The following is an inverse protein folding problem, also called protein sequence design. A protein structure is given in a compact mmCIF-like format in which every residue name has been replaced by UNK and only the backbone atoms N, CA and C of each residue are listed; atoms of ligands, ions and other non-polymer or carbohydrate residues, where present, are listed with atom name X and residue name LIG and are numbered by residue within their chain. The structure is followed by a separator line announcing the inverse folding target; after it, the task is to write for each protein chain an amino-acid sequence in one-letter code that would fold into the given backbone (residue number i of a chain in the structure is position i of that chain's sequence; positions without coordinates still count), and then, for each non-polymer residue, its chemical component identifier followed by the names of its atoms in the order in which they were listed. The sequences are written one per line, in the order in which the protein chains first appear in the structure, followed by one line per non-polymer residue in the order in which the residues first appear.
data_IF_785611703072
#
_entry.id   IF_785611703072
#
_cell.length_a   1.000
_cell.length_b   1.000
_cell.length_c   1.000
_cell.angle_alpha   90.00
_cell.angle_beta   90.00
_cell.angle_gamma   90.00
#
_symmetry.space_group_name_H-M   'P 1'
#
loop_
_entity.id
_entity.type
_entity.pdbx_description
1 polymer ?
#
# COMPACT_ATOMS: atom_id res chain seq x y z
N UNK A 1 -13.37 -2.82 17.51
CA UNK A 1 -14.08 -1.91 17.67
C UNK A 1 -15.92 -2.57 17.53
N UNK A 2 -16.47 -2.75 18.41
CA UNK A 2 -18.03 -3.09 18.26
C UNK A 2 -18.64 -1.94 18.10
N UNK A 3 -19.52 -2.30 16.86
CA UNK A 3 -20.19 -1.41 15.74
C UNK A 3 -21.30 -0.93 16.47
N UNK A 4 -21.48 0.39 16.90
CA UNK A 4 -22.96 0.35 17.08
C UNK A 4 -23.77 1.20 16.36
N UNK A 5 -24.99 1.25 16.53
CA UNK A 5 -26.24 2.07 16.06
C UNK A 5 -25.83 3.16 15.38
N UNK A 6 -25.14 4.01 16.58
CA UNK A 6 -25.01 5.40 16.47
C UNK A 6 -23.65 5.65 15.42
N UNK A 7 -22.50 4.40 15.45
CA UNK A 7 -21.49 4.80 14.64
C UNK A 7 -22.10 4.26 13.44
N UNK A 8 -22.84 3.90 12.97
CA UNK A 8 -23.51 3.04 11.56
C UNK A 8 -24.16 4.39 10.89
N UNK A 9 -25.25 5.35 11.79
CA UNK A 9 -25.80 6.46 11.15
C UNK A 9 -24.82 7.61 11.10
N UNK A 10 -23.78 7.49 12.00
CA UNK A 10 -22.69 8.73 11.70
C UNK A 10 -22.31 8.37 10.53
N UNK A 11 -21.19 6.86 10.02
CA UNK A 11 -20.65 6.50 8.99
C UNK A 11 -21.89 7.00 7.91
N UNK A 12 -22.85 6.64 7.68
CA UNK A 12 -23.80 6.84 6.47
C UNK A 12 -24.05 7.71 6.31
N UNK A 13 -24.61 8.75 7.20
CA UNK A 13 -24.71 10.28 7.16
C UNK A 13 -23.51 11.10 6.50
N UNK A 14 -22.01 11.04 7.23
CA UNK A 14 -21.25 11.43 6.40
C UNK A 14 -20.41 11.01 5.27
N UNK A 15 -20.75 9.82 4.79
CA UNK A 15 -20.19 9.06 3.80
C UNK A 15 -20.27 10.10 2.49
N UNK A 16 -18.89 10.18 1.84
CA UNK A 16 -18.72 10.51 0.58
C UNK A 16 -17.96 9.56 -0.38
N UNK A 17 -18.21 9.28 -1.67
CA UNK A 17 -18.06 8.42 -2.22
C UNK A 17 -17.55 9.12 -3.72
N UNK A 18 -16.12 9.07 -3.98
CA UNK A 18 -15.11 9.81 -4.51
C UNK A 18 -14.77 8.95 -5.83
N UNK A 19 -14.29 9.75 -7.18
CA UNK A 19 -13.88 9.20 -7.76
C UNK A 19 -12.92 10.51 -8.69
N UNK A 20 -11.41 9.91 -8.39
CA UNK A 20 -10.34 10.56 -8.53
C UNK A 20 -9.60 9.93 -9.57
N UNK A 21 -9.33 10.50 -11.24
CA UNK A 21 -8.30 10.28 -11.91
C UNK A 21 -7.02 10.31 -11.58
N UNK A 22 -6.07 8.98 -11.63
CA UNK A 22 -4.66 8.70 -12.12
C UNK A 22 -3.67 9.72 -12.83
N UNK A 23 -2.76 9.98 -12.57
CA UNK A 23 -1.30 10.57 -13.28
C UNK A 23 -1.09 9.11 -14.36
N UNK A 24 -0.97 8.16 -13.90
CA UNK A 24 -0.15 7.05 -14.89
C UNK A 24 -1.19 5.99 -14.66
N UNK A 25 -1.31 5.01 -15.35
CA UNK A 25 -2.18 3.88 -14.98
C UNK A 25 -1.64 2.56 -14.07
N UNK A 26 -1.95 2.36 -13.62
CA UNK A 26 -1.13 1.81 -11.83
C UNK A 26 -2.06 0.69 -11.27
N UNK A 27 -1.39 -0.90 -11.28
CA UNK A 27 -2.59 -2.22 -10.94
C UNK A 27 -4.11 -2.05 -11.97
N UNK A 28 -3.97 -1.76 -13.10
CA UNK A 28 -4.36 -1.62 -14.67
C UNK A 28 -5.91 -0.46 -14.24
N UNK A 29 -5.64 0.50 -12.98
CA UNK A 29 -6.21 1.20 -12.67
C UNK A 29 -6.30 2.81 -13.19
N UNK A 30 -7.26 3.25 -13.88
CA UNK A 30 -6.71 4.67 -14.58
C UNK A 30 -7.32 6.04 -13.80
N UNK A 31 -8.82 5.14 -12.81
CA UNK A 31 -9.03 6.06 -11.69
C UNK A 31 -9.43 5.55 -10.56
N UNK A 32 -9.10 6.19 -9.46
CA UNK A 32 -9.27 5.26 -8.06
C UNK A 32 -10.64 6.21 -7.34
N UNK A 33 -11.70 4.94 -7.31
CA UNK A 33 -12.42 5.02 -6.23
C UNK A 33 -12.42 5.00 -4.96
N UNK A 34 -13.00 5.60 -3.74
CA UNK A 34 -12.28 5.78 -2.32
C UNK A 34 -13.95 6.21 -2.35
N UNK A 35 -14.32 5.82 -0.73
CA UNK A 35 -15.45 6.12 0.47
C UNK A 35 -14.91 6.47 1.23
N UNK A 36 -15.23 8.19 1.82
CA UNK A 36 -14.54 8.67 3.58
C UNK A 36 -15.51 8.93 3.98
N UNK A 37 -15.12 8.85 5.48
CA UNK A 37 -16.47 9.21 6.23
C UNK A 37 -16.06 9.41 7.41
N UNK A 38 -16.23 9.97 8.54
CA UNK A 38 -15.89 10.81 9.07
C UNK A 38 -16.85 10.40 10.78
N UNK A 39 -15.33 10.34 11.66
CA UNK A 39 -15.66 9.59 12.85
C UNK A 39 -15.15 10.66 13.93
N UNK A 40 -15.60 10.44 15.71
CA UNK A 40 -14.95 11.23 16.54
C UNK A 40 -13.08 11.46 16.73
N UNK A 41 -13.02 10.34 16.09
CA UNK A 41 -11.34 10.68 15.65
C UNK A 41 -10.70 11.16 14.91
N UNK A 42 -11.67 11.86 13.74
CA UNK A 42 -11.35 12.38 12.22
C UNK A 42 -12.03 11.39 11.29
N UNK A 43 -11.63 11.86 9.89
CA UNK A 43 -11.87 11.01 8.61
C UNK A 43 -11.12 9.88 8.68
N UNK A 44 -11.81 8.87 7.86
CA UNK A 44 -11.14 7.85 7.68
C UNK A 44 -11.71 7.24 6.04
N UNK A 45 -10.54 6.61 5.37
CA UNK A 45 -11.28 6.08 3.89
C UNK A 45 -11.22 4.31 4.16
N UNK A 46 -11.94 4.27 3.17
CA UNK A 46 -13.11 2.45 3.18
C UNK A 46 -12.45 2.66 1.28
N UNK A 47 -11.69 1.99 0.67
CA UNK A 47 -11.12 2.07 -0.53
C UNK A 47 -10.67 0.10 -0.94
N UNK A 48 -11.49 -0.36 -0.44
CA UNK A 48 -10.98 -1.59 -1.33
C UNK A 48 -11.52 -1.83 -2.96
N UNK A 49 -10.66 -2.44 -3.40
CA UNK A 49 -10.07 -2.56 -5.13
C UNK A 49 -11.88 -3.27 -5.55
N UNK A 50 -12.53 -2.89 -6.40
CA UNK A 50 -13.95 -2.86 -6.97
C UNK A 50 -14.17 -4.61 -7.05
N UNK A 51 -12.73 -5.41 -7.52
CA UNK A 51 -12.56 -6.67 -7.62
C UNK A 51 -12.39 -7.44 -6.88
N UNK A 52 -12.56 -7.04 -5.58
CA UNK A 52 -12.78 -7.51 -4.14
C UNK A 52 -13.84 -7.85 -3.70
N UNK A 53 -14.21 -9.25 -3.05
CA UNK A 53 -16.16 -9.64 -2.74
C UNK A 53 -15.77 -8.95 -1.76
N UNK A 54 -17.26 -8.87 -0.76
CA UNK A 54 -17.46 -7.80 0.63
C UNK A 54 -16.99 -8.70 1.82
N UNK A 55 -16.39 -10.25 1.87
CA UNK A 55 -15.68 -10.61 2.61
C UNK A 55 -14.71 -9.69 3.20
N UNK A 56 -13.50 -9.62 1.69
CA UNK A 56 -12.32 -8.79 1.98
C UNK A 56 -12.67 -7.40 1.95
N UNK A 57 -13.48 -7.16 1.13
CA UNK A 57 -13.69 -5.75 1.48
C UNK A 57 -14.39 -5.02 2.93
N UNK A 58 -15.10 -6.20 3.55
CA UNK A 58 -15.22 -6.01 5.28
C UNK A 58 -14.12 -5.78 6.38
N UNK A 59 -12.64 -6.71 5.90
CA UNK A 59 -11.65 -6.13 6.43
C UNK A 59 -11.34 -4.88 6.57
N UNK A 60 -11.59 -4.16 5.57
CA UNK A 60 -10.89 -2.81 4.85
C UNK A 60 -11.82 -1.89 5.92
N UNK A 61 -13.28 -2.23 6.01
CA UNK A 61 -14.35 -1.07 6.75
C UNK A 61 -13.99 -1.51 8.21
N UNK A 62 -13.19 -2.82 8.29
CA UNK A 62 -12.87 -2.47 10.20
C UNK A 62 -11.98 -1.37 10.20
N UNK A 63 -10.83 -1.66 9.55
CA UNK A 63 -9.64 -0.64 9.63
C UNK A 63 -10.17 1.10 9.47
N UNK A 64 -10.99 0.62 8.65
CA UNK A 64 -11.37 2.48 9.16
C UNK A 64 -11.74 2.69 9.83
N UNK A 65 -13.11 2.23 10.05
CA UNK A 65 -13.78 2.25 11.58
C UNK A 65 -12.95 2.28 13.01
N UNK A 66 -11.73 1.23 13.10
CA UNK A 66 -10.84 1.31 14.12
C UNK A 66 -10.34 2.82 13.99
N UNK A 67 -9.66 3.30 12.73
CA UNK A 67 -9.19 4.62 12.68
C UNK A 67 -9.78 5.86 13.02
N UNK A 68 -11.16 5.63 12.43
CA UNK A 68 -12.63 6.65 12.87
C UNK A 68 -12.99 6.85 14.44
N UNK A 69 -12.62 5.60 14.72
CA UNK A 69 -13.49 5.47 15.95
C UNK A 69 -13.39 5.00 17.43
N UNK A 70 -11.79 4.29 16.78
CA UNK A 70 -10.85 3.52 17.82
C UNK A 70 -10.05 4.15 18.75
N UNK A 71 -9.33 3.45 19.52
CA UNK A 71 -8.38 4.20 20.39
C UNK A 71 -7.02 2.85 19.69
N UNK A 72 -6.33 4.43 18.76
CA UNK A 72 -4.78 3.79 17.94
C UNK A 72 -3.88 4.37 19.14
N UNK A 73 -3.08 4.01 19.28
CA UNK A 73 -1.41 4.25 19.93
C UNK A 73 -1.16 5.72 18.93
N UNK A 74 -0.99 6.64 19.57
CA UNK A 74 -0.20 7.98 19.31
C UNK A 74 1.23 7.69 19.19
N UNK A 75 1.81 8.21 17.80
CA UNK A 75 3.02 8.25 17.64
C UNK A 75 3.46 9.18 18.10
N UNK A 76 4.56 9.04 18.45
CA UNK A 76 5.88 9.95 19.06
C UNK A 76 6.71 10.84 17.81
N UNK A 77 7.03 10.32 16.67
CA UNK A 77 7.71 10.89 15.41
C UNK A 77 6.71 11.52 15.03
N UNK A 78 7.61 12.69 14.35
CA UNK A 78 6.78 13.78 13.37
C UNK A 78 6.85 13.43 12.08
N UNK A 79 7.99 13.04 11.34
CA UNK A 79 8.01 12.44 10.00
C UNK A 79 8.48 11.19 9.31
N UNK A 80 8.06 10.64 8.99
CA UNK A 80 8.57 9.07 8.25
C UNK A 80 9.17 9.24 7.25
N UNK A 81 10.20 7.98 6.47
CA UNK A 81 10.70 8.45 5.46
C UNK A 81 9.57 7.11 4.49
N UNK A 82 9.91 7.71 2.99
CA UNK A 82 8.68 7.33 1.84
C UNK A 82 9.90 7.03 1.44
N UNK A 83 9.89 5.53 -0.30
CA UNK A 83 10.05 5.64 -1.23
C UNK A 83 9.17 6.54 -1.94
N UNK A 84 9.75 6.40 -3.28
CA UNK A 84 9.20 6.68 -4.36
C UNK A 84 8.53 5.08 -5.07
N UNK A 85 7.46 5.35 -6.48
CA UNK A 85 6.94 4.01 -6.73
C UNK A 85 7.02 4.93 -8.06
N UNK A 86 7.72 3.55 -8.91
CA UNK A 86 7.52 3.55 -10.29
C UNK A 86 6.55 2.63 -11.54
N UNK A 87 5.65 2.59 -12.02
CA UNK A 87 4.95 2.15 -12.15
C UNK A 87 5.60 1.31 -13.30
N UNK A 88 4.93 0.46 -13.88
CA UNK A 88 5.77 -0.47 -15.12
C UNK A 88 5.55 0.85 -16.26
N UNK A 89 6.13 1.91 -16.39
CA UNK A 89 6.03 2.62 -17.89
C UNK A 89 7.53 2.72 -18.54
N UNK A 90 7.71 3.44 -19.67
CA UNK A 90 8.94 3.59 -20.86
C UNK A 90 9.17 5.39 -19.80
N UNK A 91 8.31 6.22 -19.56
CA UNK A 91 8.98 7.02 -18.98
C UNK A 91 8.85 7.23 -17.20
N UNK A 92 10.40 6.97 -17.32
CA UNK A 92 11.04 6.78 -15.67
C UNK A 92 11.06 8.31 -15.25
N UNK A 93 11.44 9.28 -15.83
CA UNK A 93 11.47 10.55 -15.56
C UNK A 93 10.57 10.98 -15.13
N UNK A 94 9.31 11.38 -16.07
CA UNK A 94 8.15 11.56 -16.40
C UNK A 94 6.96 11.48 -15.26
N UNK A 95 7.63 9.80 -14.78
CA UNK A 95 7.03 8.79 -13.30
C UNK A 95 7.63 8.91 -12.15
N UNK A 96 8.36 9.55 -12.42
CA UNK A 96 8.89 9.76 -10.62
C UNK A 96 9.07 10.97 -10.41
N UNK A 97 8.75 12.22 -11.43
CA UNK A 97 8.83 13.98 -11.17
C UNK A 97 8.25 13.60 -9.76
N UNK A 98 6.56 13.58 -9.79
CA UNK A 98 6.04 13.71 -8.83
C UNK A 98 6.09 13.94 -7.22
N UNK A 99 7.37 12.87 -7.13
CA UNK A 99 8.20 12.34 -5.68
C UNK A 99 9.35 13.15 -5.68
N UNK A 100 9.65 14.01 -6.08
CA UNK A 100 10.69 14.74 -6.00
C UNK A 100 11.95 14.01 -5.61
N UNK A 101 12.82 14.79 -4.77
CA UNK A 101 13.70 13.81 -4.08
C UNK A 101 13.57 12.92 -3.52
N UNK A 102 14.06 11.51 -3.55
CA UNK A 102 13.91 9.96 -3.05
C UNK A 102 15.51 9.70 -2.92
N UNK A 103 15.39 8.68 -1.75
CA UNK A 103 16.93 8.03 -1.73
C UNK A 103 16.32 6.43 -1.81
N UNK A 104 15.28 6.82 -2.48
CA UNK A 104 14.87 5.18 -1.98
C UNK A 104 13.82 4.91 -3.15
N UNK A 105 13.71 4.12 -4.17
CA UNK A 105 12.67 3.81 -5.66
C UNK A 105 12.11 2.25 -5.34
N UNK A 106 10.84 2.22 -5.44
CA UNK A 106 9.95 0.61 -5.73
C UNK A 106 9.71 0.49 -7.10
N UNK A 107 10.38 -0.17 -7.96
CA UNK A 107 9.82 -0.08 -9.18
C UNK A 107 9.20 -1.91 -9.32
N UNK A 108 7.58 -1.50 -10.26
CA UNK A 108 7.08 -2.18 -10.59
C UNK A 108 7.87 -3.13 -11.78
N UNK A 109 7.94 -4.95 -11.62
CA UNK A 109 8.49 -6.00 -12.54
C UNK A 109 7.42 -6.55 -13.06
N UNK A 110 7.13 -7.76 -13.48
CA UNK A 110 6.39 -9.03 -13.85
C UNK A 110 4.65 -8.38 -14.33
N UNK A 111 4.88 -7.19 -14.93
CA UNK A 111 3.57 -6.51 -15.42
C UNK A 111 3.27 -7.68 -16.49
N UNK A 112 2.21 -7.50 -16.57
CA UNK A 112 1.30 -8.48 -17.52
C UNK A 112 1.34 -7.76 -19.12
N UNK A 113 2.13 -9.03 -20.10
CA UNK A 113 2.18 -8.54 -20.84
C UNK A 113 3.16 -7.81 -21.26
N UNK A 114 5.01 -7.55 -20.24
CA UNK A 114 5.88 -7.12 -20.54
C UNK A 114 6.83 -8.69 -20.36
N UNK A 115 7.81 -8.23 -21.03
CA UNK A 115 9.30 -9.05 -20.74
C UNK A 115 10.23 -9.05 -19.53
N UNK A 116 10.64 -9.98 -18.96
CA UNK A 116 12.00 -9.67 -18.11
C UNK A 116 13.03 -8.44 -18.83
N UNK A 117 13.46 -8.61 -20.13
CA UNK A 117 14.23 -7.20 -20.58
C UNK A 117 13.60 -6.24 -20.62
N UNK A 118 12.14 -5.69 -20.61
CA UNK A 118 11.36 -4.61 -20.31
C UNK A 118 11.49 -4.28 -18.99
N UNK A 119 11.50 -4.98 -17.89
CA UNK A 119 11.83 -4.74 -16.56
C UNK A 119 13.37 -5.04 -16.26
N UNK A 120 14.27 -5.05 -16.67
CA UNK A 120 15.86 -4.69 -17.21
C UNK A 120 16.35 -3.56 -17.50
N UNK A 121 15.58 -3.18 -18.42
CA UNK A 121 15.56 -1.35 -19.37
C UNK A 121 14.91 -0.60 -18.41
N UNK A 122 14.05 -0.59 -17.77
CA UNK A 122 13.44 -0.01 -16.85
C UNK A 122 14.59 0.42 -15.63
N UNK A 123 15.18 -0.72 -15.08
CA UNK A 123 15.97 -0.72 -13.88
C UNK A 123 17.32 0.49 -14.35
N UNK A 124 18.33 -0.14 -15.47
CA UNK A 124 18.89 0.42 -15.91
C UNK A 124 18.42 1.77 -16.07
N UNK A 125 17.16 2.13 -16.42
CA UNK A 125 17.04 3.40 -16.86
C UNK A 125 16.75 4.54 -15.56
N UNK A 126 16.05 3.83 -13.96
CA UNK A 126 16.04 3.99 -13.18
C UNK A 126 17.80 4.49 -12.18
N UNK A 127 18.69 3.34 -12.97
CA UNK A 127 20.22 3.63 -12.65
C UNK A 127 20.98 5.02 -13.46
N UNK A 128 20.45 5.30 -14.50
CA UNK A 128 20.90 6.70 -15.41
C UNK A 128 20.35 7.60 -14.72
N UNK A 129 19.21 7.99 -14.22
CA UNK A 129 18.76 9.48 -13.71
C UNK A 129 18.89 8.98 -12.07
N UNK A 130 19.37 8.26 -11.83
CA UNK A 130 18.78 8.44 -10.46
C UNK A 130 19.80 7.57 -9.30
N UNK A 131 21.87 7.50 -9.96
CA UNK A 131 22.49 6.69 -9.69
C UNK A 131 22.68 6.23 -8.14
N UNK A 132 22.15 7.48 -7.21
CA UNK A 132 22.31 6.68 -6.08
C UNK A 132 21.30 6.40 -5.04
N UNK A 133 20.06 6.00 -5.90
CA UNK A 133 19.11 5.89 -5.39
C UNK A 133 18.87 3.71 -4.85
N UNK A 134 18.60 3.54 -3.76
CA UNK A 134 18.60 2.73 -3.31
C UNK A 134 17.41 1.60 -4.03
N UNK A 135 17.89 0.70 -4.84
CA UNK A 135 16.51 -0.02 -5.78
C UNK A 135 15.48 -0.74 -5.09
N UNK A 136 14.19 -1.18 -4.77
CA UNK A 136 13.33 -2.04 -4.21
C UNK A 136 12.52 -2.59 -5.79
N UNK A 137 12.49 -4.20 -5.78
CA UNK A 137 11.44 -4.98 -7.23
C UNK A 137 10.17 -5.36 -6.48
N UNK A 138 9.34 -4.93 -6.81
CA UNK A 138 7.71 -5.26 -6.48
C UNK A 138 7.68 -6.26 -8.03
N UNK A 139 7.20 -7.54 -7.73
CA UNK A 139 6.89 -8.54 -8.87
C UNK A 139 5.29 -9.28 -8.53
N UNK A 140 4.89 -8.38 -6.96
CA UNK A 140 3.02 -9.21 -7.30
C UNK A 140 3.17 -10.17 -7.41
N UNK A 141 4.20 -11.10 -7.39
CA UNK A 141 3.63 -13.14 -7.73
C UNK A 141 4.02 -13.28 -9.48
N UNK A 142 4.46 -12.63 -9.84
CA UNK A 142 4.22 -12.49 -11.50
C UNK A 142 5.41 -13.40 -12.12
N UNK A 143 6.83 -13.50 -11.54
CA UNK A 143 7.63 -14.22 -11.73
C UNK A 143 7.18 -15.73 -11.23
N UNK A 144 7.98 -16.77 -11.86
CA UNK A 144 8.37 -17.83 -11.68
C UNK A 144 9.75 -18.39 -11.09
N UNK A 145 9.94 -19.20 -10.44
CA UNK A 145 11.63 -19.17 -9.83
C UNK A 145 13.04 -18.92 -10.78
N UNK A 146 12.58 -19.35 -11.90
CA UNK A 146 14.08 -19.39 -13.14
C UNK A 146 13.85 -18.01 -13.12
N UNK A 147 12.86 -17.04 -13.55
CA UNK A 147 12.81 -15.67 -13.81
C UNK A 147 13.29 -14.91 -12.86
N UNK A 148 13.16 -15.04 -11.69
CA UNK A 148 13.46 -14.09 -10.36
C UNK A 148 14.62 -14.53 -10.11
N UNK A 149 15.25 -15.94 -10.39
CA UNK A 149 16.66 -16.02 -10.03
C UNK A 149 17.85 -15.09 -11.30
N UNK A 150 16.82 -15.02 -12.32
CA UNK A 150 17.95 -14.29 -14.11
C UNK A 150 17.83 -12.97 -13.07
N UNK A 151 16.81 -12.60 -13.51
CA UNK A 151 16.67 -10.98 -12.70
C UNK A 151 17.61 -11.04 -11.55
N UNK A 152 17.71 -11.41 -10.38
CA UNK A 152 18.54 -11.31 -9.11
C UNK A 152 20.24 -11.26 -9.74
N UNK A 153 20.42 -12.61 -10.47
CA UNK A 153 21.68 -12.53 -11.08
C UNK A 153 22.41 -11.29 -12.12
N UNK A 154 21.07 -10.97 -12.94
CA UNK A 154 21.87 -9.65 -13.52
C UNK A 154 22.41 -8.72 -12.80
N UNK A 155 21.13 -8.40 -11.43
CA UNK A 155 21.44 -7.17 -10.88
C UNK A 155 22.56 -7.50 -10.27
N UNK A 156 23.08 -8.66 -8.87
CA UNK A 156 24.02 -8.89 -8.35
C UNK A 156 25.58 -8.63 -9.62
N UNK A 157 25.42 -9.12 -11.03
CA UNK A 157 26.70 -9.06 -11.81
C UNK A 157 26.74 -7.68 -12.09
N UNK A 158 25.95 -6.92 -12.31
CA UNK A 158 25.86 -5.45 -12.68
C UNK A 158 25.61 -4.49 -11.36
N UNK A 159 26.30 -5.25 -10.06
CA UNK A 159 26.63 -4.09 -8.85
C UNK A 159 25.16 -3.26 -8.92
N UNK A 160 23.68 -3.61 -8.87
CA UNK A 160 22.30 -2.90 -8.96
C UNK A 160 22.97 -3.03 -7.35
N UNK A 161 22.39 -2.10 -6.21
CA UNK A 161 22.36 -1.85 -4.80
C UNK A 161 20.67 -2.25 -4.77
N UNK A 162 20.04 -3.42 -4.79
CA UNK A 162 19.27 -3.99 -4.57
C UNK A 162 18.79 -4.25 -3.17
N UNK A 163 17.49 -3.66 -2.41
CA UNK A 163 17.22 -3.58 -1.00
C UNK A 163 16.67 -4.69 -0.68
N UNK A 164 15.55 -4.97 -1.54
CA UNK A 164 14.87 -6.51 -1.46
C UNK A 164 14.00 -7.00 -2.78
N UNK A 165 13.68 -8.09 -3.07
CA UNK A 165 12.83 -8.32 -4.16
C UNK A 165 11.02 -8.88 -3.40
N UNK A 166 10.14 -7.60 -3.44
CA UNK A 166 8.57 -8.26 -3.26
C UNK A 166 7.92 -8.96 -3.57
N UNK A 167 7.70 -9.66 -3.11
CA UNK A 167 6.19 -10.93 -3.62
C UNK A 167 7.38 -11.61 -5.15
N UNK A 168 8.21 -11.83 -4.87
CA UNK A 168 8.54 -12.75 -6.70
C UNK A 168 8.01 -13.17 -7.15
N UNK A 169 7.37 -14.58 -6.26
CA UNK A 169 6.51 -15.57 -6.51
C UNK A 169 5.21 -15.60 -5.81
N UNK A 170 4.28 -16.47 -6.10
CA UNK A 170 3.23 -16.69 -6.04
C UNK A 170 2.74 -17.04 -4.43
N UNK A 171 3.41 -18.52 -4.26
CA UNK A 171 3.38 -19.37 -3.53
C UNK A 171 4.29 -19.23 -2.22
N UNK A 172 3.75 -19.46 -1.00
CA UNK A 172 4.81 -19.53 0.46
C UNK A 172 6.13 -20.29 -0.08
N UNK A 173 5.73 -21.77 -0.38
CA UNK A 173 6.47 -22.59 -0.64
C UNK A 173 7.80 -22.03 -1.51
N UNK A 174 7.26 -21.32 -2.70
CA UNK A 174 8.10 -21.03 -3.51
C UNK A 174 9.16 -19.96 -3.28
N UNK A 175 8.54 -19.06 -2.20
CA UNK A 175 9.01 -18.02 -1.83
C UNK A 175 10.00 -18.76 -1.18
N UNK A 176 9.94 -19.80 0.02
CA UNK A 176 11.00 -20.14 0.94
C UNK A 176 12.05 -20.92 -0.39
N UNK A 177 11.66 -21.50 -0.93
CA UNK A 177 12.82 -21.93 -2.30
C UNK A 177 13.96 -20.75 -2.48
N UNK A 178 12.89 -19.84 -3.24
CA UNK A 178 13.76 -18.71 -3.74
C UNK A 178 14.99 -18.31 -2.93
N UNK A 179 14.08 -17.67 -1.36
CA UNK A 179 15.01 -17.33 -0.40
C UNK A 179 15.97 -17.96 -0.12
N UNK A 180 16.25 -19.04 -0.29
CA UNK A 180 17.70 -19.79 -0.10
C UNK A 180 18.57 -19.33 -0.87
N UNK A 181 18.06 -19.71 -2.42
CA UNK A 181 18.66 -19.29 -3.76
C UNK A 181 19.55 -18.06 -3.99
N UNK A 182 18.32 -17.39 -3.13
CA UNK A 182 18.64 -15.75 -3.47
C UNK A 182 20.09 -14.99 -2.51
N UNK A 183 20.41 -15.63 -1.46
CA UNK A 183 21.53 -15.53 -0.43
C UNK A 183 22.47 -15.71 -1.26
N UNK A 184 22.63 -16.43 -2.27
CA UNK A 184 24.06 -16.23 -3.20
C UNK A 184 24.13 -15.14 -3.74
N UNK A 185 23.16 -14.20 -3.69
CA UNK A 185 23.35 -12.93 -4.49
C UNK A 185 22.86 -11.40 -3.42
N UNK A 186 22.75 -12.09 -1.71
CA UNK A 186 22.68 -10.91 -0.77
C UNK A 186 21.61 -10.55 -1.21
N UNK A 187 20.26 -11.00 -2.16
CA UNK A 187 19.11 -10.11 -2.65
C UNK A 187 18.07 -11.06 -1.00
N UNK A 188 17.44 -9.82 -0.31
CA UNK A 188 16.04 -10.13 0.58
C UNK A 188 15.04 -10.42 -0.06
N UNK A 189 14.17 -10.95 -0.03
CA UNK A 189 12.54 -11.10 -0.23
C UNK A 189 11.91 -10.45 0.82
N UNK A 190 11.26 -9.67 0.56
CA UNK A 190 9.79 -9.25 1.29
C UNK A 190 8.59 -9.69 0.72
N UNK A 191 7.70 -10.19 1.39
CA UNK A 191 6.56 -10.56 1.14
C UNK A 191 5.13 -9.61 1.40
N UNK A 192 4.21 -9.33 0.29
CA UNK A 192 2.95 -8.59 0.84
C UNK A 192 1.80 -9.41 0.60
N UNK A 193 1.54 -10.13 -0.76
CA UNK A 193 0.47 -10.98 -0.68
C UNK A 193 0.18 -12.28 -0.38
N UNK A 194 1.10 -12.68 0.39
CA UNK A 194 1.34 -14.21 1.35
C UNK A 194 1.29 -13.23 2.81
N UNK A 195 0.92 -12.12 2.75
CA UNK A 195 0.88 -11.69 4.30
C UNK A 195 -0.76 -11.43 4.36
N UNK A 196 -1.15 -10.55 3.26
CA UNK A 196 -2.47 -10.06 3.16
C UNK A 196 -3.63 -11.08 2.59
N UNK A 197 -3.51 -11.61 2.05
CA UNK A 197 -4.27 -12.58 1.04
C UNK A 197 -4.29 -14.31 1.76
N UNK A 198 -3.75 -14.32 2.48
CA UNK A 198 -3.95 -15.74 3.28
C UNK A 198 -4.58 -16.01 4.64
N UNK A 199 -5.45 -17.34 5.24
CA UNK A 199 -6.30 -17.41 6.38
C UNK A 199 -5.12 -16.94 7.20
N UNK A 200 -3.68 -17.24 7.12
CA UNK A 200 -2.71 -17.28 8.21
C UNK A 200 -1.73 -15.85 7.82
N UNK A 201 -1.80 -14.57 8.61
CA UNK A 201 -0.71 -13.81 8.02
C UNK A 201 0.41 -14.00 8.59
N UNK A 202 0.82 -15.08 9.58
CA UNK A 202 1.89 -15.61 9.77
C UNK A 202 2.45 -16.73 9.50
N UNK A 203 1.58 -17.53 8.58
CA UNK A 203 2.32 -18.34 7.66
C UNK A 203 3.66 -18.24 6.91
N UNK A 204 3.86 -17.33 6.65
CA UNK A 204 5.78 -16.39 5.92
C UNK A 204 6.41 -16.74 6.91
N UNK A 205 6.49 -16.51 8.11
CA UNK A 205 7.50 -16.20 9.21
C UNK A 205 7.69 -17.85 9.56
N UNK A 206 6.40 -18.58 9.55
CA UNK A 206 6.39 -19.97 10.58
C UNK A 206 7.40 -20.98 9.09
N UNK A 207 7.29 -20.40 7.92
CA UNK A 207 7.51 -20.95 6.93
C UNK A 207 9.15 -20.69 6.52
N UNK A 208 9.61 -19.85 7.01
CA UNK A 208 10.57 -18.80 6.79
C UNK A 208 11.17 -18.59 5.52
N UNK A 209 9.65 -17.93 4.81
CA UNK A 209 9.75 -17.54 3.56
C UNK A 209 9.97 -16.16 3.33
N UNK A 210 10.23 -15.42 3.80
CA UNK A 210 10.57 -13.92 3.43
C UNK A 210 11.68 -13.32 4.40
N UNK A 211 12.12 -12.53 4.51
CA UNK A 211 13.52 -11.84 5.35
C UNK A 211 12.74 -10.51 6.22
N UNK A 212 11.50 -9.93 5.51
CA UNK A 212 10.77 -9.06 5.63
C UNK A 212 9.38 -9.01 5.17
N UNK A 213 8.35 -8.18 5.84
CA UNK A 213 7.23 -8.08 5.89
C UNK A 213 6.87 -6.92 5.44
N UNK A 214 5.75 -6.64 4.37
CA UNK A 214 5.28 -5.77 3.92
C UNK A 214 3.60 -5.74 4.52
N UNK A 215 3.29 -4.69 5.13
CA UNK A 215 2.19 -4.12 6.04
C UNK A 215 1.25 -3.10 5.16
N UNK A 216 -0.23 -3.48 5.04
CA UNK A 216 -0.87 -2.03 4.62
C UNK A 216 -1.86 -2.33 5.84
N UNK A 217 -2.46 -1.08 6.60
CA UNK A 217 -3.31 -1.21 7.37
C UNK A 217 -4.48 -1.58 6.64
N UNK A 218 -5.15 -0.95 6.41
CA UNK A 218 -6.55 -1.84 5.64
C UNK A 218 -6.39 -3.00 5.19
N UNK A 219 -6.17 -3.57 4.80
CA UNK A 219 -6.34 -5.28 4.09
C UNK A 219 -6.21 -5.74 5.34
N UNK A 220 -5.24 -5.66 6.53
CA UNK A 220 -5.23 -6.39 7.68
C UNK A 220 -6.13 -6.05 9.06
N UNK A 221 -7.37 -5.27 8.73
CA UNK A 221 -8.26 -4.96 9.52
C UNK A 221 -7.63 -4.02 10.08
N UNK A 222 -6.75 -2.93 11.09
CA UNK A 222 -6.38 -2.14 11.58
C UNK A 222 -4.83 -1.94 11.69
N UNK A 223 -4.94 -0.70 12.40
CA UNK A 223 -3.05 -0.32 12.93
C UNK A 223 -2.87 -1.79 14.14
N UNK A 224 -3.96 -1.44 15.30
CA UNK A 224 -3.82 -2.99 15.80
C UNK A 224 -3.39 -4.13 15.52
N UNK A 225 -3.99 -4.73 14.72
CA UNK A 225 -3.84 -5.93 14.16
C UNK A 225 -2.44 -6.06 13.03
N UNK A 226 -2.28 -4.71 12.75
CA UNK A 226 -0.86 -4.91 11.86
C UNK A 226 -0.02 -4.84 13.30
N UNK A 227 -0.10 -3.92 13.90
CA UNK A 227 1.29 -4.23 14.83
C UNK A 227 0.94 -5.41 15.94
N UNK A 228 0.07 -6.25 16.13
CA UNK A 228 0.05 -7.56 16.49
C UNK A 228 0.77 -8.20 15.57
N UNK A 229 0.67 -8.82 14.24
CA UNK A 229 1.44 -9.42 13.52
C UNK A 229 2.53 -8.95 13.22
N UNK A 230 3.08 -7.85 13.02
CA UNK A 230 4.26 -7.64 13.07
C UNK A 230 5.21 -7.69 14.24
N UNK A 231 4.51 -8.02 15.33
CA UNK A 231 5.44 -7.95 16.61
C UNK A 231 5.31 -9.96 16.88
N UNK A 232 4.21 -10.68 16.53
CA UNK A 232 4.54 -12.27 16.36
C UNK A 232 4.90 -12.66 15.42
N UNK A 233 5.27 -12.18 14.38
CA UNK A 233 6.13 -12.36 13.11
C UNK A 233 7.60 -12.26 13.57
N UNK A 234 7.62 -11.11 14.32
CA UNK A 234 9.72 -11.08 14.75
C UNK A 234 10.23 -10.82 13.48
N UNK A 235 9.52 -10.41 12.62
CA UNK A 235 10.57 -9.67 10.96
C UNK A 235 10.34 -8.41 10.97
N UNK A 236 11.65 -7.66 10.11
CA UNK A 236 11.34 -6.15 9.91
C UNK A 236 10.19 -6.10 8.86
N UNK A 237 10.01 -5.21 9.21
CA UNK A 237 8.66 -4.67 8.57
C UNK A 237 8.96 -3.23 7.50
N UNK A 238 8.32 -3.27 6.41
CA UNK A 238 7.88 -1.86 5.71
C UNK A 238 6.56 -1.94 5.66
N UNK A 239 5.90 -0.50 5.79
CA UNK A 239 4.70 0.13 5.49
C UNK A 239 4.68 0.07 4.23
N UNK A 240 3.17 -0.02 3.44
CA UNK A 240 3.12 0.08 2.38
C UNK A 240 1.33 0.41 2.47
N UNK A 241 1.10 1.14 1.05
CA UNK A 241 -0.30 1.42 0.67
C UNK A 241 -1.20 0.42 -0.25
N UNK A 242 -2.44 1.42 -0.49
CA UNK A 242 -2.86 0.70 -1.43
C UNK A 242 -3.66 1.19 -2.44
N UNK A 243 -3.08 2.40 -2.87
CA UNK A 243 -3.48 3.43 -3.41
C UNK A 243 -4.56 4.45 -3.21
N UNK A 244 -4.68 4.64 -1.42
CA UNK A 244 -5.28 5.76 -1.28
C UNK A 244 -5.18 6.99 -0.98
N UNK A 245 -6.17 7.97 -0.83
CA UNK A 245 -5.93 9.70 -1.15
C UNK A 245 -5.08 9.86 0.22
N UNK A 246 -4.79 10.90 0.46
CA UNK A 246 -3.89 11.03 1.89
C UNK A 246 -5.07 11.28 2.87
N UNK A 247 -6.23 10.61 3.34
CA UNK A 247 -7.35 10.51 4.11
C UNK A 247 -6.55 8.90 4.45
N UNK A 248 -6.52 8.36 3.65
CA UNK A 248 -5.93 6.60 4.01
C UNK A 248 -5.19 6.13 4.07
N UNK A 249 -4.01 7.14 3.13
CA UNK A 249 -2.46 7.17 3.44
C UNK A 249 -1.91 7.57 4.84
N UNK A 250 -2.98 8.49 5.68
CA UNK A 250 -2.20 8.74 7.00
C UNK A 250 -2.56 7.70 8.05
N UNK A 251 -3.56 6.95 7.40
CA UNK A 251 -3.61 5.09 8.77
C UNK A 251 -2.36 4.28 8.27
N UNK A 252 -1.42 4.41 7.14
CA UNK A 252 -0.73 4.05 7.18
C UNK A 252 0.48 4.57 7.51
N UNK A 253 0.41 5.92 7.81
CA UNK A 253 1.54 6.80 8.26
C UNK A 253 1.78 6.43 9.78
N UNK A 254 0.48 6.51 10.45
CA UNK A 254 0.37 6.06 11.99
C UNK A 254 0.85 4.96 12.41
N UNK A 255 0.73 3.59 11.53
CA UNK A 255 1.31 2.42 11.29
C UNK A 255 3.00 2.84 11.06
N UNK A 256 3.71 3.04 10.61
CA UNK A 256 4.81 3.32 9.93
C UNK A 256 5.32 4.19 11.22
N UNK A 257 4.44 4.83 11.36
CA UNK A 257 5.54 5.76 12.97
C UNK A 257 5.55 5.10 14.20
N UNK A 258 4.73 3.85 14.36
CA UNK A 258 4.44 3.28 15.41
C UNK A 258 5.20 2.35 15.55
N UNK A 259 5.71 1.71 14.09
CA UNK A 259 6.52 0.47 13.91
C UNK A 259 8.28 0.60 14.03
N UNK A 260 8.54 2.32 14.01
CA UNK A 260 9.43 2.41 14.41
C UNK A 260 10.33 1.89 13.12
N UNK A 261 10.78 1.73 11.74
CA UNK A 261 11.19 0.75 11.04
C UNK A 261 12.42 1.44 10.48
N UNK A 262 13.95 0.91 10.28
CA UNK A 262 14.74 1.35 9.71
C UNK A 262 14.42 1.54 7.77
N UNK A 263 13.28 1.37 7.25
CA UNK A 263 12.94 0.93 6.01
C UNK A 263 11.99 2.40 5.71
N UNK A 264 11.97 3.16 4.35
CA UNK A 264 11.47 3.57 4.11
C UNK A 264 10.17 3.00 4.22
N UNK A 265 8.78 3.92 3.94
CA UNK A 265 7.85 3.55 3.65
C UNK A 265 6.90 3.68 2.66
N UNK A 266 6.36 2.70 1.97
CA UNK A 266 5.40 2.75 0.76
C UNK A 266 4.46 3.73 0.60
N UNK A 267 4.20 4.84 1.01
CA UNK A 267 3.21 5.25 1.30
C UNK A 267 2.91 6.79 0.49
N UNK A 268 3.86 6.61 -0.62
CA UNK A 268 4.18 8.14 -1.13
C UNK A 268 2.86 7.67 -2.28
N UNK A 269 2.12 7.33 -2.06
CA UNK A 269 1.28 6.94 -3.69
C UNK A 269 -0.19 7.83 -3.84
N UNK A 270 -0.02 8.88 -2.67
CA UNK A 270 -1.11 10.19 -2.84
C UNK A 270 -0.40 11.01 -4.24
N UNK A 271 1.04 10.75 -4.58
CA UNK A 271 1.58 11.32 -5.64
C UNK A 271 1.10 11.01 -7.23
N UNK A 272 0.71 9.53 -7.17
CA UNK A 272 -0.27 9.15 -8.26
C UNK A 272 -1.35 9.36 -8.54
N UNK A 273 -2.48 10.22 -8.03
CA UNK A 273 -3.05 10.79 -8.02
C UNK A 273 -3.01 12.09 -9.15
N UNK A 274 -3.87 12.56 -9.59
CA UNK A 274 -3.89 13.84 -10.36
C UNK A 274 -4.18 14.77 -9.51
N UNK A 275 -4.97 14.67 -8.90
CA UNK A 275 -5.76 15.84 -7.29
C UNK A 275 -6.13 14.61 -6.07
N UNK A 276 -5.57 15.86 -4.58
CA UNK A 276 -6.07 14.73 -3.53
C UNK A 276 -7.12 15.75 -2.67
N UNK A 277 -7.62 14.85 -1.69
CA UNK A 277 -9.13 15.57 -1.03
C UNK A 277 -8.85 16.58 -0.35
N UNK A 278 -7.72 17.14 0.10
CA UNK A 278 -7.38 18.17 0.74
C UNK A 278 -6.33 18.81 -0.04
N UNK A 279 -6.04 20.07 0.48
CA UNK A 279 -5.10 20.98 0.15
C UNK A 279 -3.71 21.02 0.82
N UNK A 280 -3.42 19.94 1.84
CA UNK A 280 -2.32 19.90 2.46
C UNK A 280 -2.09 17.89 2.16
N UNK A 281 -1.96 17.95 0.81
CA UNK A 281 -1.35 16.13 0.49
C UNK A 281 -0.28 15.57 1.11
N UNK A 282 -0.05 14.41 1.74
CA UNK A 282 0.63 13.40 2.00
C UNK A 282 1.37 13.17 0.56
N UNK A 283 2.35 14.00 0.35
CA UNK A 283 3.11 14.31 -0.82
C UNK A 283 4.69 14.20 -0.16
N UNK A 284 5.41 13.84 -0.82
CA UNK A 284 7.22 13.73 0.12
C UNK A 284 7.48 14.85 -0.35
N UNK A 285 8.35 15.39 0.82
CA UNK A 285 8.92 16.24 1.03
C UNK A 285 10.57 15.89 0.77
N UNK A 286 11.53 15.97 -0.49
CA UNK A 286 12.74 15.20 0.20
C UNK A 286 12.94 14.01 0.77
N UNK A 287 11.74 12.99 0.41
CA UNK A 287 11.88 11.43 0.97
C UNK A 287 11.10 11.52 1.94
N UNK A 288 10.20 12.27 2.80
CA UNK A 288 9.59 12.33 4.20
C UNK A 288 8.16 12.58 3.81
N UNK A 289 7.39 12.35 4.80
CA UNK A 289 5.95 13.16 4.92
C UNK A 289 6.24 12.84 6.26
N UNK A 290 4.99 13.62 6.50
CA UNK A 290 4.44 14.49 8.07
C UNK A 290 3.43 13.10 8.71
N UNK A 291 3.62 12.82 9.93
CA UNK A 291 2.67 12.10 10.56
C UNK A 291 1.41 12.89 11.00
N UNK A 292 0.43 12.66 10.61
CA UNK A 292 -0.82 13.36 10.87
C UNK A 292 -2.32 12.96 10.26
N UNK A 293 -2.62 13.42 10.80
CA UNK A 293 -4.33 12.82 10.45
C UNK A 293 -4.81 14.19 9.31
N UNK A 294 -5.31 13.95 7.92
CA UNK A 294 -5.97 14.82 6.93
C UNK A 294 -7.18 14.76 7.40
N UNK A 295 -7.84 15.73 7.06
CA UNK A 295 -9.30 16.52 6.66
C UNK A 295 -9.42 16.73 5.48
N UNK A 296 -10.57 16.18 4.89
CA UNK A 296 -10.61 16.92 3.66
C UNK A 296 -11.27 18.14 3.25
N UNK A 297 -11.43 18.79 2.42
CA UNK A 297 -12.03 19.76 2.11
C UNK A 297 -13.18 19.87 1.17
N UNK A 298 -13.77 20.96 1.68
CA UNK A 298 -15.45 20.43 1.28
C UNK A 298 -15.32 20.66 -0.26
N UNK A 299 -14.42 21.48 -0.94
CA UNK A 299 -14.66 21.68 -2.41
C UNK A 299 -13.63 20.44 -2.96
N UNK A 300 -12.82 19.98 -2.93
CA UNK A 300 -12.09 18.66 -3.31
C UNK A 300 -13.41 17.43 -2.89
N UNK A 301 -13.92 17.65 -2.44
CA UNK A 301 -14.92 15.92 -2.05
C UNK A 301 -16.36 16.98 -2.58
N UNK A 302 -16.60 17.84 -2.91
CA UNK A 302 -18.00 18.18 -4.40
C UNK A 302 -17.20 18.06 -5.69
N UNK A 303 -15.82 18.41 -5.95
CA UNK A 303 -15.25 18.27 -7.12
C UNK A 303 -15.02 16.64 -7.69
N UNK A 304 -14.70 15.95 -6.56
CA UNK A 304 -14.21 14.50 -7.00
C UNK A 304 -15.39 13.66 -6.72
N UNK A 305 -16.43 14.02 -6.31
CA UNK A 305 -17.95 13.54 -6.09
C UNK A 305 -18.06 12.08 -7.14
N UNK A 306 -17.97 11.17 -6.82
CA UNK A 306 -18.38 10.08 -7.66
C UNK A 306 -19.77 9.76 -8.39
N UNK A 307 -19.63 9.38 -10.09
CA UNK A 307 -20.83 9.57 -10.90
C UNK A 307 -22.11 8.74 -9.77
N UNK A 308 -23.41 9.32 -10.19
CA UNK A 308 -24.72 8.80 -9.20
C UNK A 308 -24.97 7.47 -9.08
N UNK A 309 -24.31 6.24 -10.15
CA UNK A 309 -24.64 5.21 -10.27
C UNK A 309 -23.50 4.66 -9.13
N UNK A 310 -22.07 5.39 -9.50
CA UNK A 310 -21.06 4.58 -8.61
C UNK A 310 -21.43 4.97 -7.02
N UNK A 311 -21.97 6.00 -7.24
CA UNK A 311 -22.02 5.84 -5.43
C UNK A 311 -22.95 5.20 -4.94
N UNK A 312 -23.96 4.65 -5.71
CA UNK A 312 -25.14 4.00 -4.93
C UNK A 312 -24.57 2.43 -4.57
N UNK A 313 -23.44 2.04 -5.89
CA UNK A 313 -23.20 0.70 -5.79
C UNK A 313 -21.91 0.68 -4.42
N UNK A 314 -21.74 1.83 -4.54
CA UNK A 314 -20.56 2.31 -3.21
C UNK A 314 -21.43 2.06 -1.69
N UNK A 315 -22.33 2.88 -1.85
CA UNK A 315 -23.45 2.77 -0.71
C UNK A 315 -23.87 1.62 -0.18
N UNK A 316 -24.70 0.54 -0.97
CA UNK A 316 -25.09 -0.62 -1.18
C UNK A 316 -23.84 -1.60 -0.48
N UNK A 317 -22.58 -1.61 -1.15
CA UNK A 317 -21.63 -2.13 -0.61
C UNK A 317 -21.24 -1.88 0.74
N UNK A 318 -21.49 -0.83 1.38
CA UNK A 318 -20.98 -0.06 2.41
C UNK A 318 -22.30 -0.77 3.56
N UNK A 319 -23.47 -0.36 3.51
CA UNK A 319 -24.14 -1.34 3.63
C UNK A 319 -23.91 -2.82 4.06
N UNK A 320 -23.74 -3.45 2.69
CA UNK A 320 -23.50 -5.14 3.49
C UNK A 320 -22.64 -5.34 3.81
N UNK A 321 -21.15 -4.50 4.02
CA UNK A 321 -19.67 -4.73 4.55
C UNK A 321 -19.95 -4.39 6.33
N UNK A 322 -21.01 -3.17 6.46
CA UNK A 322 -21.35 -3.05 7.63
C UNK A 322 -22.15 -4.25 8.42
N UNK A 323 -22.70 -4.81 7.72
CA UNK A 323 -23.76 -6.50 8.29
C UNK A 323 -22.94 -7.32 8.62
N UNK A 324 -21.56 -7.53 8.01
CA UNK A 324 -20.50 -8.65 7.93
C UNK A 324 -19.63 -7.86 9.12
N UNK A 325 -19.39 -6.84 9.38
CA UNK A 325 -18.85 -6.77 10.45
C UNK A 325 -18.62 -6.73 12.14
N UNK A 326 -19.97 -7.33 12.09
CA UNK A 326 -20.17 -7.81 13.03
C UNK A 326 -21.20 -7.17 14.02
N UNK A 327 -22.07 -6.34 13.34
CA UNK A 327 -23.07 -5.24 13.94
C UNK A 327 -24.46 -6.02 14.57
N UNK A 328 -24.45 -6.20 15.91
CA UNK A 328 -25.56 -6.76 16.78
C UNK A 328 -26.95 -5.85 16.32
N UNK A 329 -27.87 -6.22 15.85
CA UNK A 329 -28.96 -5.67 15.46
C UNK A 329 -29.52 -5.87 16.44
#
# INVERSE_FOLDING_TARGET
VEITNEMRQQILETARVLSIPMRIKFRGLTTREVLLFEGPKGWAEWSPFTEYEDEEASIWLKAAIEFAFGDTPEPTVKTIKVNATLAAVKDVRAALEPFGNFEVVKIKVAEKGQTLQDDLDRIHEVRKYYPDARIRLDANGGYDIETALTLAKAMYEEGVPLEYLEQPVMTIAELAELRLKLKLFNIKIAADESVRKVSDPLAVAQAHAADLLVLKAAPLGGINNALRIAKEAGLPVVVSSALETSVGISMGVYLAALLDSDYASGLATAALLTEDVTDTPLIPINGEIPVTRITPNKNALTKLQAPEDRTSCWMERLERCLKMTGIVI
#
